data_IF_666287049955
#
_entry.id   IF_666287049955
#
_cell.length_a   1.000
_cell.length_b   1.000
_cell.length_c   1.000
_cell.angle_alpha   90.00
_cell.angle_beta   90.00
_cell.angle_gamma   90.00
#
_symmetry.space_group_name_H-M   'P 1'
#
loop_
_entity.id
_entity.type
_entity.pdbx_description
1 polymer ?
#
# COMPACT_ATOMS: atom_id res chain seq x y z
N UNK A 1 -2.21 2.43 -15.92
CA UNK A 1 -1.50 1.73 -15.91
C UNK A 1 -1.76 0.07 -16.76
N UNK A 2 -0.31 -0.37 -16.74
CA UNK A 2 0.16 -1.98 -17.19
C UNK A 2 0.97 -2.52 -16.71
N UNK A 3 0.37 -3.69 -16.39
CA UNK A 3 1.90 -5.14 -16.07
C UNK A 3 1.89 -6.05 -17.16
N UNK A 4 3.14 -6.93 -17.12
CA UNK A 4 2.74 -7.80 -18.45
C UNK A 4 3.14 -9.07 -16.97
N UNK A 5 2.60 -10.59 -17.39
CA UNK A 5 2.85 -11.24 -16.17
C UNK A 5 3.39 -12.77 -17.43
N UNK A 6 4.56 -13.58 -17.26
CA UNK A 6 4.31 -14.78 -18.08
C UNK A 6 3.33 -15.70 -17.34
N UNK A 7 3.25 -16.69 -18.15
CA UNK A 7 2.01 -17.94 -18.03
C UNK A 7 2.44 -18.23 -16.68
N UNK A 8 3.77 -18.68 -16.49
CA UNK A 8 3.76 -19.39 -15.02
C UNK A 8 3.01 -18.52 -14.21
N UNK A 9 3.28 -16.85 -13.58
CA UNK A 9 2.56 -16.56 -13.05
C UNK A 9 1.00 -16.08 -12.98
N UNK A 10 0.86 -16.27 -14.21
CA UNK A 10 -0.73 -16.33 -14.52
C UNK A 10 -1.23 -17.45 -14.05
N UNK A 11 -0.71 -18.56 -14.28
CA UNK A 11 -1.05 -19.33 -13.46
C UNK A 11 -1.54 -19.68 -12.11
N UNK A 12 0.02 -18.85 -11.68
CA UNK A 12 -0.24 -18.41 -10.03
C UNK A 12 -0.90 -17.93 -9.36
N UNK A 13 -0.96 -17.59 -10.11
CA UNK A 13 -2.12 -15.74 -9.73
C UNK A 13 -3.81 -16.02 -9.83
N UNK A 14 -3.94 -17.24 -10.90
CA UNK A 14 -5.44 -17.96 -11.53
C UNK A 14 -5.81 -17.08 -12.46
N UNK A 15 -5.12 -16.23 -13.35
CA UNK A 15 -5.67 -15.34 -14.16
C UNK A 15 -5.28 -16.22 -15.92
N UNK A 16 -4.76 -17.19 -15.90
CA UNK A 16 -4.62 -18.17 -16.96
C UNK A 16 -5.91 -18.03 -18.13
N UNK A 17 -7.01 -18.07 -17.67
CA UNK A 17 -8.62 -18.38 -18.23
C UNK A 17 -8.99 -16.81 -18.06
N UNK A 18 -8.34 -15.98 -17.54
CA UNK A 18 -8.83 -14.55 -17.50
C UNK A 18 -9.56 -14.47 -16.00
N UNK A 19 -10.19 -12.89 -16.11
CA UNK A 19 -10.80 -12.76 -14.73
C UNK A 19 -12.07 -11.84 -14.92
N UNK A 20 -13.17 -11.84 -14.37
CA UNK A 20 -14.37 -10.87 -14.67
C UNK A 20 -13.62 -9.23 -13.39
N UNK A 21 -13.18 -8.11 -13.84
CA UNK A 21 -12.68 -7.03 -13.44
C UNK A 21 -13.52 -5.73 -13.22
N UNK A 22 -13.75 -5.11 -12.41
CA UNK A 22 -14.44 -3.61 -12.42
C UNK A 22 -14.09 -2.99 -13.90
N UNK A 23 -14.81 -2.28 -14.11
CA UNK A 23 -14.93 -1.25 -15.14
C UNK A 23 -13.03 -0.09 -14.99
N UNK A 24 -12.73 -0.80 -16.66
CA UNK A 24 -11.48 0.02 -16.64
C UNK A 24 -10.55 -0.81 -16.27
N UNK A 25 -10.81 -2.17 -16.00
CA UNK A 25 -9.42 -2.81 -15.79
C UNK A 25 -9.26 -3.76 -17.02
N UNK A 26 -8.85 -4.77 -17.27
CA UNK A 26 -8.55 -5.69 -18.21
C UNK A 26 -7.59 -6.96 -18.39
N UNK A 27 -8.17 -8.37 -18.18
CA UNK A 27 -7.36 -9.43 -18.24
C UNK A 27 -7.09 -9.78 -19.82
N UNK A 28 -6.11 -8.93 -20.82
CA UNK A 28 -5.87 -9.07 -22.28
C UNK A 28 -6.18 -10.79 -22.53
N UNK A 29 -7.25 -11.31 -23.15
CA UNK A 29 -7.39 -12.37 -23.98
C UNK A 29 -6.73 -12.51 -25.39
N UNK A 30 -5.39 -13.29 -25.53
CA UNK A 30 -5.10 -13.88 -26.70
C UNK A 30 -6.03 -14.54 -27.68
N UNK A 31 -5.77 -15.29 -28.67
CA UNK A 31 -6.54 -15.52 -29.29
C UNK A 31 -6.95 -16.95 -29.28
N UNK A 32 -6.08 -17.71 -28.85
CA UNK A 32 -5.87 -18.84 -27.92
C UNK A 32 -7.25 -19.42 -27.14
N UNK A 33 -7.50 -18.15 -26.21
CA UNK A 33 -8.65 -18.24 -25.16
C UNK A 33 -8.01 -18.27 -24.01
N UNK A 34 -6.45 -17.79 -23.57
CA UNK A 34 -5.56 -17.66 -22.54
C UNK A 34 -5.37 -16.37 -22.47
N UNK A 35 -4.81 -16.14 -21.03
CA UNK A 35 -4.16 -15.04 -20.72
C UNK A 35 -2.85 -14.17 -22.13
N UNK A 36 -3.03 -13.40 -22.44
CA UNK A 36 -1.92 -13.06 -23.25
C UNK A 36 -0.51 -12.51 -22.35
N UNK A 37 -1.00 -12.54 -21.11
CA UNK A 37 0.11 -11.74 -20.56
C UNK A 37 -0.11 -9.95 -20.37
N UNK A 38 -0.24 -9.43 -20.94
CA UNK A 38 -0.75 -8.30 -20.59
C UNK A 38 -2.17 -7.45 -19.44
N UNK A 39 -1.99 -6.71 -18.33
CA UNK A 39 -2.83 -6.91 -17.09
C UNK A 39 -2.97 -5.36 -17.45
N UNK A 40 -4.09 -4.61 -17.38
CA UNK A 40 -4.40 -3.51 -17.42
C UNK A 40 -5.29 -3.09 -15.88
N UNK A 41 -4.31 -1.96 -15.24
CA UNK A 41 -5.08 -1.71 -13.65
C UNK A 41 -5.11 -2.34 -13.04
N UNK A 42 -5.70 -2.23 -11.60
CA UNK A 42 -5.13 -2.78 -10.24
C UNK A 42 -5.73 -3.91 -9.95
N UNK A 43 -7.48 -4.40 -10.61
CA UNK A 43 -8.04 -5.03 -10.57
C UNK A 43 -6.98 -6.45 -11.36
N UNK A 44 -6.64 -6.24 -12.63
CA UNK A 44 -6.15 -7.28 -13.29
C UNK A 44 -4.91 -7.68 -13.08
N UNK A 45 -3.71 -6.92 -12.13
CA UNK A 45 -1.86 -7.29 -12.09
C UNK A 45 -2.51 -7.83 -10.79
N UNK A 46 -3.49 -7.13 -10.06
CA UNK A 46 -3.21 -7.37 -8.32
C UNK A 46 -3.24 -8.45 -7.91
N UNK A 47 -3.73 -9.56 -8.25
CA UNK A 47 -3.54 -10.92 -7.98
C UNK A 47 -2.16 -11.64 -8.13
N UNK A 48 -1.33 -11.20 -9.41
CA UNK A 48 0.12 -11.36 -9.39
C UNK A 48 0.72 -11.07 -8.37
N UNK A 49 0.19 -9.35 -7.89
CA UNK A 49 1.14 -8.90 -6.99
C UNK A 49 0.98 -9.69 -5.56
N UNK A 50 -0.57 -9.88 -4.98
CA UNK A 50 -0.84 -10.97 -4.11
C UNK A 50 -0.29 -12.12 -4.06
N UNK A 51 0.29 -12.75 -5.04
CA UNK A 51 0.67 -14.35 -5.06
C UNK A 51 2.77 -14.06 -4.36
N UNK A 52 2.79 -12.95 -5.01
CA UNK A 52 4.36 -12.91 -5.10
C UNK A 52 4.88 -12.40 -3.65
N UNK A 53 4.06 -12.07 -2.74
CA UNK A 53 4.10 -11.70 -1.75
C UNK A 53 3.04 -10.57 -1.34
N UNK A 54 2.72 -10.96 -0.19
CA UNK A 54 1.78 -9.65 0.40
C UNK A 54 2.17 -8.34 0.97
N UNK A 55 1.60 -7.92 -0.46
CA UNK A 55 1.67 -6.33 -0.64
C UNK A 55 1.17 -5.34 1.22
N UNK A 56 1.12 -5.88 2.13
CA UNK A 56 0.35 -5.59 3.05
C UNK A 56 0.85 -4.20 3.74
N UNK A 57 2.26 -3.78 3.26
CA UNK A 57 2.79 -2.19 3.23
C UNK A 57 2.06 -1.38 2.69
N UNK A 58 1.86 -1.45 1.67
CA UNK A 58 1.14 -0.34 0.70
C UNK A 58 -0.51 -0.39 1.22
N UNK A 59 -1.13 -1.03 1.42
CA UNK A 59 -2.27 -0.76 2.31
C UNK A 59 -2.35 0.30 2.88
N UNK A 60 -1.53 1.59 3.31
CA UNK A 60 -2.01 2.89 3.73
C UNK A 60 -2.30 3.33 2.13
N UNK A 61 -1.80 3.18 1.02
CA UNK A 61 -2.10 3.40 -0.30
C UNK A 61 -4.14 3.62 -0.20
N UNK A 62 -4.65 2.58 -0.34
CA UNK A 62 -6.10 2.21 -0.10
C UNK A 62 -6.53 2.84 1.54
N UNK A 63 -6.17 3.08 2.42
CA UNK A 63 -6.91 3.39 3.79
C UNK A 63 -7.18 2.16 4.15
N UNK A 64 -6.51 0.95 3.77
CA UNK A 64 -7.16 -0.41 4.60
C UNK A 64 -6.04 -0.93 5.83
N UNK A 65 -6.86 -2.08 6.33
CA UNK A 65 -5.39 -2.40 7.47
C UNK A 65 -5.47 -3.97 6.87
N UNK A 66 -4.30 -4.53 7.13
CA UNK A 66 -4.07 -6.08 6.57
C UNK A 66 -5.57 -7.39 6.97
N UNK A 67 -6.28 -8.10 6.20
CA UNK A 67 -7.42 -9.08 6.79
C UNK A 67 -6.67 -10.15 5.42
N UNK A 68 -6.80 -11.71 6.46
CA UNK A 68 -6.50 -11.60 7.63
C UNK A 68 -4.99 -10.97 8.30
N UNK A 69 -5.11 -10.95 9.71
CA UNK A 69 -3.44 -10.25 10.25
C UNK A 69 -2.92 -10.51 10.25
N UNK A 70 -1.69 -10.32 9.62
CA UNK A 70 -0.42 -11.66 9.35
C UNK A 70 0.15 -11.91 10.40
N UNK A 71 0.82 -13.28 10.57
CA UNK A 71 1.38 -14.19 11.51
C UNK A 71 2.73 -13.01 11.91
N UNK A 72 3.48 -13.78 12.51
CA UNK A 72 4.65 -13.09 13.56
C UNK A 72 5.83 -12.87 12.71
N UNK A 73 5.69 -13.89 11.87
CA UNK A 73 6.86 -14.37 10.86
C UNK A 73 6.75 -12.91 9.55
N UNK A 74 5.77 -12.78 9.36
CA UNK A 74 5.08 -12.47 8.20
C UNK A 74 5.12 -10.92 8.52
N UNK A 75 5.19 -10.57 9.44
CA UNK A 75 5.13 -8.73 10.08
C UNK A 75 6.13 -9.00 10.50
N UNK A 76 7.33 -9.26 11.12
CA UNK A 76 8.79 -8.94 10.70
C UNK A 76 9.31 -8.79 9.40
N UNK A 77 8.84 -9.58 8.41
CA UNK A 77 9.65 -9.24 7.34
C UNK A 77 8.95 -8.33 6.49
N UNK A 78 7.43 -7.76 7.12
CA UNK A 78 6.96 -6.22 6.49
C UNK A 78 7.51 -4.96 6.94
N UNK A 79 8.08 -5.29 8.59
CA UNK A 79 9.38 -4.43 9.05
C UNK A 79 10.24 -4.48 8.41
N UNK A 80 10.82 -5.71 7.77
CA UNK A 80 12.18 -5.53 7.57
C UNK A 80 12.53 -4.83 5.96
N UNK A 81 10.92 -4.95 5.18
CA UNK A 81 10.87 -3.99 4.32
C UNK A 81 10.76 -2.76 4.49
N UNK A 82 10.20 -2.48 5.31
CA UNK A 82 9.64 -0.82 5.53
C UNK A 82 11.18 -0.31 6.22
N UNK A 83 11.87 -1.52 6.60
CA UNK A 83 13.15 -0.44 7.28
C UNK A 83 14.45 -0.61 6.10
N UNK A 84 14.37 -1.24 4.62
CA UNK A 84 15.16 -1.14 3.80
C UNK A 84 14.93 0.37 2.90
N UNK A 85 13.29 0.48 2.83
CA UNK A 85 13.07 2.34 2.49
C UNK A 85 13.48 3.17 3.74
N UNK A 86 13.59 2.85 5.11
CA UNK A 86 14.28 3.93 5.40
C UNK A 86 15.89 3.87 5.35
N UNK A 87 16.60 2.80 5.65
CA UNK A 87 18.03 2.68 4.91
C UNK A 87 18.42 3.86 3.34
N UNK A 88 17.27 3.48 2.77
CA UNK A 88 17.52 4.44 1.64
C UNK A 88 17.16 5.84 2.05
N UNK A 89 16.36 5.86 2.37
CA UNK A 89 16.21 7.76 2.83
C UNK A 89 17.61 8.01 3.62
N UNK A 90 18.00 7.85 5.21
CA UNK A 90 18.91 7.62 5.48
C UNK A 90 20.26 8.08 4.81
N UNK A 91 20.64 6.98 3.85
CA UNK A 91 21.61 7.06 3.00
C UNK A 91 21.88 8.46 1.97
N UNK A 92 20.82 9.22 2.09
CA UNK A 92 20.96 9.65 1.20
C UNK A 92 20.59 11.38 1.96
N UNK A 93 20.64 11.07 3.34
CA UNK A 93 20.58 12.81 4.67
C UNK A 93 19.33 12.65 4.47
N UNK A 94 18.28 12.11 4.28
CA UNK A 94 16.89 12.16 4.77
C UNK A 94 16.56 11.97 6.25
N UNK A 95 16.56 12.94 7.26
CA UNK A 95 16.54 12.56 8.56
C UNK A 95 14.85 12.31 9.20
N UNK A 96 13.77 13.01 8.07
CA UNK A 96 12.58 13.20 8.44
C UNK A 96 11.89 13.06 7.23
N UNK A 97 10.32 12.07 7.29
CA UNK A 97 9.28 12.00 6.49
C UNK A 97 8.12 12.29 7.17
N UNK A 98 6.89 12.79 5.73
CA UNK A 98 5.84 12.86 6.35
C UNK A 98 5.20 11.48 5.08
N UNK A 99 5.09 10.81 5.79
CA UNK A 99 4.44 9.73 4.35
C UNK A 99 3.20 9.73 4.47
N UNK A 100 3.11 10.23 3.41
CA UNK A 100 1.43 10.65 2.87
C UNK A 100 0.10 9.69 3.00
N UNK A 101 0.20 8.75 2.78
CA UNK A 101 -0.57 7.61 2.82
C UNK A 101 -0.60 6.33 3.79
N UNK A 102 -1.31 6.54 5.04
CA UNK A 102 -1.04 6.05 6.33
C UNK A 102 -2.15 5.15 6.65
N UNK A 103 -2.20 3.72 7.59
CA UNK A 103 -2.73 2.63 8.13
C UNK A 103 -2.50 2.58 9.16
N UNK A 104 -3.24 2.13 10.09
CA UNK A 104 -2.55 1.54 11.54
C UNK A 104 -1.34 0.42 11.57
N UNK A 105 -1.31 -0.01 10.64
CA UNK A 105 -0.68 -1.33 10.22
C UNK A 105 0.73 -0.87 9.91
N UNK A 106 1.10 0.50 9.36
CA UNK A 106 2.11 0.64 9.44
C UNK A 106 2.63 1.72 10.49
N UNK A 107 2.00 2.36 11.10
CA UNK A 107 2.47 2.87 12.33
C UNK A 107 2.19 1.32 13.04
N UNK A 108 2.42 0.45 13.39
CA UNK A 108 2.65 -0.73 13.72
C UNK A 108 3.86 -1.36 13.62
N UNK A 109 4.35 -1.34 12.37
CA UNK A 109 5.49 -1.90 11.74
C UNK A 109 6.49 -0.63 11.94
N UNK A 110 6.41 0.67 12.27
CA UNK A 110 6.78 1.35 12.21
C UNK A 110 7.41 1.74 13.73
N UNK A 111 6.45 1.86 14.47
CA UNK A 111 6.53 1.82 16.19
C UNK A 111 7.45 0.34 16.55
N UNK A 112 7.56 -0.83 15.63
CA UNK A 112 8.36 -1.93 16.10
C UNK A 112 9.77 -1.27 15.82
N UNK A 113 9.90 -1.12 14.64
CA UNK A 113 10.99 -0.15 14.27
C UNK A 113 11.96 0.49 15.63
N UNK A 114 10.73 1.64 15.78
CA UNK A 114 11.54 2.32 16.64
C UNK A 114 11.74 1.70 18.14
N UNK A 115 11.12 0.34 18.93
CA UNK A 115 11.38 -0.57 19.76
C UNK A 115 12.60 -0.74 19.55
N UNK A 116 13.03 -0.98 18.28
CA UNK A 116 14.36 -2.11 18.17
C UNK A 116 15.33 -0.93 18.24
N UNK A 117 14.99 0.05 18.09
CA UNK A 117 16.29 1.23 17.10
C UNK A 117 16.65 1.15 16.08
N UNK A 118 15.61 0.90 14.92
CA UNK A 118 15.74 0.88 13.71
C UNK A 118 15.16 2.16 13.40
N UNK A 119 14.37 2.72 13.42
CA UNK A 119 13.53 3.80 12.89
C UNK A 119 14.64 4.81 12.40
N UNK A 120 15.13 4.64 11.12
CA UNK A 120 16.52 5.90 11.30
C UNK A 120 15.75 6.88 10.69
N UNK A 121 14.30 7.28 10.37
CA UNK A 121 14.13 8.63 10.27
C UNK A 121 12.83 9.12 10.99
N UNK A 122 12.82 10.72 11.37
CA UNK A 122 11.77 10.76 12.11
C UNK A 122 10.00 11.05 11.57
N UNK A 123 9.65 10.33 11.39
CA UNK A 123 8.31 9.75 10.59
C UNK A 123 7.20 10.18 11.45
N UNK A 124 6.31 11.03 10.04
CA UNK A 124 5.17 10.89 10.45
C UNK A 124 3.87 10.48 9.22
N UNK A 125 2.44 10.14 10.14
CA UNK A 125 2.23 9.18 9.38
C UNK A 125 0.18 9.89 9.50
N UNK A 126 -0.15 9.99 8.34
CA UNK A 126 -1.38 10.74 8.59
C UNK A 126 -2.67 9.49 8.49
N UNK A 127 -3.98 10.00 8.63
CA UNK A 127 -4.85 8.83 8.27
C UNK A 127 -5.64 9.54 6.93
N UNK A 128 -5.12 8.35 6.25
CA UNK A 128 -5.84 7.78 4.21
C UNK A 128 -7.46 8.18 4.79
N UNK A 129 -7.97 9.33 4.75
CA UNK A 129 -9.62 9.23 4.53
C UNK A 129 -10.19 8.99 2.71
N UNK A 130 -10.37 8.46 2.59
CA UNK A 130 -11.34 8.09 1.21
C UNK A 130 -12.27 8.12 1.02
N UNK A 131 -13.25 8.82 -0.36
CA UNK A 131 -14.34 9.26 -0.48
C UNK A 131 -15.57 8.49 0.20
N UNK A 132 -15.30 6.89 -0.14
CA UNK A 132 -16.40 5.98 0.35
C UNK A 132 -16.27 5.79 2.08
N UNK A 133 -15.38 6.78 2.98
CA UNK A 133 -15.43 6.61 4.63
C UNK A 133 -15.89 7.58 4.93
N UNK A 134 -17.25 7.08 6.06
CA UNK A 134 -18.13 8.21 6.89
C UNK A 134 -16.70 8.97 7.61
N UNK A 135 -17.75 9.87 8.18
CA UNK A 135 -17.17 11.06 8.91
C UNK A 135 -16.75 10.01 10.43
N UNK A 136 -17.38 9.06 10.52
CA UNK A 136 -17.03 8.18 12.14
C UNK A 136 -15.89 7.76 11.88
N UNK A 137 -15.35 7.22 10.85
CA UNK A 137 -13.87 6.80 10.24
C UNK A 137 -12.90 7.58 11.26
N UNK A 138 -12.81 9.11 11.53
CA UNK A 138 -12.29 10.21 11.83
C UNK A 138 -11.28 9.65 13.44
N UNK A 139 -12.43 9.00 13.57
CA UNK A 139 -11.99 8.24 16.21
C UNK A 139 -10.78 7.45 15.38
N UNK A 140 -10.84 6.81 14.21
CA UNK A 140 -9.59 6.20 13.72
C UNK A 140 -8.58 6.90 14.07
N UNK A 141 -8.42 8.29 13.40
CA UNK A 141 -7.80 9.24 13.08
C UNK A 141 -7.33 9.33 14.65
N UNK A 142 -8.55 10.53 15.41
CA UNK A 142 -8.15 10.18 16.63
C UNK A 142 -7.22 9.42 17.41
N UNK A 143 -7.62 8.22 17.25
CA UNK A 143 -6.53 6.96 18.08
C UNK A 143 -5.80 6.68 17.39
N UNK A 144 -5.08 6.81 16.32
CA UNK A 144 -3.63 7.23 15.55
C UNK A 144 -3.02 8.13 16.32
N UNK A 145 -3.76 8.90 16.59
CA UNK A 145 -3.08 10.68 16.93
C UNK A 145 -2.18 10.52 18.52
N UNK A 146 -3.04 9.50 18.79
CA UNK A 146 -3.14 9.66 20.65
C UNK A 146 -2.43 8.41 20.81
N UNK A 147 -2.30 7.13 19.93
CA UNK A 147 -1.62 6.16 20.07
C UNK A 147 -0.05 6.31 20.09
N UNK A 148 0.31 6.94 18.41
CA UNK A 148 1.34 7.42 18.25
C UNK A 148 1.74 8.63 18.09
N UNK A 149 2.68 9.07 19.14
CA UNK A 149 2.90 10.72 19.58
C UNK A 149 4.19 10.52 20.44
N UNK A 150 5.42 9.67 19.95
CA UNK A 150 6.89 9.87 20.13
C UNK A 150 7.58 10.72 19.29
N UNK A 151 8.93 11.05 19.73
CA UNK A 151 9.80 12.03 19.04
C UNK A 151 10.18 11.30 18.00
N UNK A 152 10.17 10.10 17.27
CA UNK A 152 10.21 9.48 16.49
C UNK A 152 9.57 9.03 15.05
N UNK A 153 8.19 9.17 15.83
CA UNK A 153 6.54 8.19 15.31
C UNK A 153 5.89 9.38 15.65
N UNK A 154 4.73 9.66 14.85
CA UNK A 154 3.83 10.80 15.17
C UNK A 154 2.87 10.32 14.00
N UNK A 155 1.43 10.61 14.41
CA UNK A 155 0.40 10.78 13.45
C UNK A 155 -0.42 12.29 13.84
N UNK A 156 -1.65 12.24 14.01
CA UNK A 156 -2.74 13.63 13.75
C UNK A 156 -2.68 14.37 12.61
N UNK A 157 -2.66 14.03 11.59
CA UNK A 157 -3.43 14.44 10.45
C UNK A 157 -4.10 13.62 9.79
N UNK A 158 -5.24 14.72 8.62
CA UNK A 158 -6.03 13.37 8.00
C UNK A 158 -5.24 13.99 6.66
N UNK A 159 -5.09 13.21 5.83
CA UNK A 159 -4.95 13.03 4.30
C UNK A 159 -6.53 12.41 3.76
N UNK A 160 -6.46 14.08 2.68
CA UNK A 160 -7.35 13.33 1.23
C UNK A 160 -6.75 13.61 -0.02
N UNK A 161 -8.03 13.01 -0.92
CA UNK A 161 -7.36 13.43 -2.40
C UNK A 161 -8.59 13.89 -2.42
N UNK A 162 -8.28 15.12 -3.45
CA UNK A 162 -9.49 16.29 -4.00
C UNK A 162 -10.00 15.87 -5.46
N UNK A 163 -8.45 15.52 -6.05
CA UNK A 163 -8.67 15.18 -7.71
C UNK A 163 -7.23 14.37 -7.58
N UNK A 164 -7.37 13.85 -9.05
CA UNK A 164 -6.41 12.98 -9.58
C UNK A 164 -4.82 13.68 -10.44
N UNK A 165 -4.50 13.05 -11.05
CA UNK A 165 -2.70 13.56 -11.83
C UNK A 165 -2.94 14.27 -13.11
N UNK A 166 -1.89 14.76 -13.44
CA UNK A 166 -2.50 15.79 -14.89
C UNK A 166 -2.18 14.37 -16.06
N UNK A 167 -1.14 13.43 -15.52
CA UNK A 167 -0.70 12.34 -16.69
C UNK A 167 -1.43 11.67 -17.32
N UNK A 168 -2.62 11.42 -16.38
CA UNK A 168 -3.72 10.21 -16.72
C UNK A 168 -5.18 11.06 -17.06
N UNK A 169 -4.76 12.42 -16.84
CA UNK A 169 -6.59 13.27 -16.93
C UNK A 169 -7.39 13.15 -16.44
N UNK A 170 -7.05 13.26 -14.97
CA UNK A 170 -7.90 13.05 -13.78
C UNK A 170 -7.62 14.08 -12.82
N UNK A 171 -6.68 14.90 -13.03
CA UNK A 171 -6.85 15.72 -12.63
C UNK A 171 -7.77 17.10 -12.74
N UNK A 172 -8.80 17.72 -11.86
CA UNK A 172 -9.92 18.95 -12.29
C UNK A 172 -8.85 19.64 -13.02
N UNK A 173 -9.31 20.30 -14.39
CA UNK A 173 -8.29 21.49 -14.54
C UNK A 173 -10.08 22.29 -14.75
#
# INVERSE_FOLDING_TARGET
HTMWANTKALEEAGLLHGRQVGQGNEVVIGADGLAAGELREGEAFGPVLGHYGANRTRLGLEGAEPDPYPSAEELAADRDLMHRGLEWCAKHGITSIQNMDGNLYQLELLAGLEKEGRLLCRTKLPFHFKNFMKLDMLEKASRMATSYNSEWLSSGMVKVFYDGVLDSWTAVM
#
